data_IF_434758632257
#
_entry.id   IF_434758632257
#
_cell.length_a   1.000
_cell.length_b   1.000
_cell.length_c   1.000
_cell.angle_alpha   90.00
_cell.angle_beta   90.00
_cell.angle_gamma   90.00
#
_symmetry.space_group_name_H-M   'P 1'
#
loop_
_entity.id
_entity.type
_entity.pdbx_description
1 polymer ?
#
# COMPACT_ATOMS: atom_id res chain seq x y z
N UNK A 1 13.51 -23.04 13.17
CA UNK A 1 13.16 -21.59 13.76
C UNK A 1 12.16 -21.46 12.50
N UNK A 2 11.31 -20.82 12.53
CA UNK A 2 10.10 -20.71 11.29
C UNK A 2 10.20 -18.96 10.71
N UNK A 3 10.48 -18.72 9.64
CA UNK A 3 10.94 -17.61 9.66
C UNK A 3 9.89 -17.16 9.12
N UNK A 4 9.39 -15.58 9.88
CA UNK A 4 8.42 -15.13 9.91
C UNK A 4 8.51 -13.57 9.02
N UNK A 5 10.08 -13.61 8.49
CA UNK A 5 10.27 -12.31 7.61
C UNK A 5 9.25 -11.93 6.44
N UNK A 6 9.52 -11.20 5.59
CA UNK A 6 9.26 -11.26 4.22
C UNK A 6 10.47 -11.38 3.66
N UNK A 7 9.90 -11.99 1.68
CA UNK A 7 8.89 -11.87 1.49
C UNK A 7 8.25 -13.09 1.52
N UNK A 8 7.27 -13.45 1.70
CA UNK A 8 6.23 -14.59 1.94
C UNK A 8 6.34 -16.51 2.02
N UNK A 9 7.54 -16.21 0.61
CA UNK A 9 7.63 -17.57 0.44
C UNK A 9 8.66 -18.53 1.54
N UNK A 10 9.29 -17.89 2.23
CA UNK A 10 9.67 -18.33 3.52
C UNK A 10 11.15 -19.35 3.42
N UNK A 11 11.51 -18.79 2.14
CA UNK A 11 12.41 -20.37 1.76
C UNK A 11 11.35 -21.77 1.55
N UNK A 12 10.49 -21.78 1.46
CA UNK A 12 9.66 -23.44 1.65
C UNK A 12 10.37 -24.49 0.42
N UNK A 13 11.15 -25.71 1.43
CA UNK A 13 11.06 -26.42 0.47
C UNK A 13 9.95 -27.15 -0.17
N UNK A 14 10.19 -27.71 -1.29
CA UNK A 14 9.04 -28.42 -2.06
C UNK A 14 7.80 -27.42 -2.95
N UNK A 15 8.18 -26.16 -2.72
CA UNK A 15 7.50 -25.22 -3.99
C UNK A 15 8.73 -25.44 -5.34
N UNK A 16 8.46 -26.74 -6.00
CA UNK A 16 9.29 -26.81 -7.36
C UNK A 16 8.46 -25.83 -8.07
N UNK A 17 8.73 -24.35 -7.89
CA UNK A 17 8.07 -23.29 -9.18
C UNK A 17 9.66 -24.06 -10.14
N UNK A 18 8.90 -24.28 -11.51
CA UNK A 18 9.82 -24.71 -12.72
C UNK A 18 9.86 -23.26 -13.43
N UNK A 19 10.62 -22.38 -12.86
CA UNK A 19 10.31 -21.44 -13.58
C UNK A 19 11.08 -21.46 -14.94
N UNK A 20 10.34 -21.12 -16.09
CA UNK A 20 11.51 -21.35 -17.37
C UNK A 20 12.82 -20.00 -17.41
N UNK A 21 13.33 -20.43 -17.94
CA UNK A 21 14.69 -19.57 -18.13
C UNK A 21 14.09 -18.08 -18.53
N UNK A 22 14.79 -17.22 -17.33
CA UNK A 22 14.34 -16.11 -17.09
C UNK A 22 14.66 -15.16 -19.18
N UNK A 23 15.03 -15.50 -19.92
CA UNK A 23 15.80 -15.45 -21.17
C UNK A 23 14.31 -15.91 -22.05
N UNK A 24 14.02 -16.96 -21.42
CA UNK A 24 12.45 -17.54 -22.53
C UNK A 24 10.95 -16.83 -22.53
N UNK A 25 11.17 -15.58 -21.19
CA UNK A 25 10.25 -15.34 -21.02
C UNK A 25 10.21 -13.92 -20.41
N UNK A 26 11.65 -13.43 -20.91
CA UNK A 26 11.59 -11.84 -21.68
C UNK A 26 11.12 -11.52 -22.55
N UNK A 27 9.81 -10.93 -22.53
CA UNK A 27 9.39 -10.73 -23.93
C UNK A 27 9.14 -8.74 -23.17
N UNK A 28 10.04 -8.42 -24.88
CA UNK A 28 9.73 -6.88 -24.82
C UNK A 28 8.18 -6.69 -25.67
N UNK A 29 8.23 -5.09 -26.08
CA UNK A 29 7.28 -5.16 -27.37
C UNK A 29 7.25 -6.03 -28.12
N UNK A 30 6.16 -7.03 -28.30
CA UNK A 30 6.43 -7.41 -29.61
C UNK A 30 5.04 -7.56 -29.99
N UNK A 31 4.10 -8.13 -30.97
CA UNK A 31 2.89 -7.89 -31.18
C UNK A 31 2.40 -9.07 -30.99
N UNK A 32 1.05 -9.12 -29.99
CA UNK A 32 0.51 -10.22 -29.00
C UNK A 32 0.84 -9.99 -28.01
N UNK A 33 2.11 -8.81 -27.37
CA UNK A 33 2.36 -8.88 -26.25
C UNK A 33 1.75 -7.23 -25.50
N UNK A 34 1.30 -7.34 -24.32
CA UNK A 34 1.13 -5.73 -23.66
C UNK A 34 2.25 -4.72 -23.04
N UNK A 35 2.02 -4.01 -23.05
CA UNK A 35 2.68 -2.84 -22.35
C UNK A 35 2.33 -2.42 -20.89
N UNK A 36 3.09 -2.69 -19.43
CA UNK A 36 2.76 -2.17 -18.54
C UNK A 36 2.34 -0.84 -18.86
N UNK A 37 3.04 0.32 -19.06
CA UNK A 37 3.10 1.69 -18.71
C UNK A 37 2.25 2.20 -19.88
N UNK A 38 1.42 1.41 -20.24
CA UNK A 38 0.38 2.18 -21.53
C UNK A 38 -0.40 0.40 -22.30
N UNK A 39 -1.43 0.19 -20.98
CA UNK A 39 -1.55 -1.21 -21.10
C UNK A 39 -2.60 -1.24 -22.45
N UNK A 40 -3.31 -2.11 -22.99
CA UNK A 40 -4.41 -1.57 -24.09
C UNK A 40 -4.93 -3.26 -23.87
N UNK A 41 -4.14 -4.63 -23.63
CA UNK A 41 -4.77 -5.92 -23.79
C UNK A 41 -4.91 -6.69 -22.56
N UNK A 42 -4.21 -7.69 -22.33
CA UNK A 42 -4.31 -8.43 -21.25
C UNK A 42 -3.78 -8.00 -19.70
N UNK A 43 -2.87 -7.27 -20.28
CA UNK A 43 -2.66 -6.37 -18.91
C UNK A 43 -3.59 -5.18 -17.76
N UNK A 44 -4.41 -4.55 -19.22
CA UNK A 44 -5.48 -3.60 -18.76
C UNK A 44 -6.51 -4.81 -18.52
N UNK A 45 -7.02 -5.43 -18.75
CA UNK A 45 -8.28 -7.14 -18.29
C UNK A 45 -7.46 -7.13 -16.79
N UNK A 46 -6.40 -7.45 -16.75
CA UNK A 46 -5.84 -7.95 -15.45
C UNK A 46 -5.77 -6.52 -14.41
N UNK A 47 -5.95 -6.05 -14.76
CA UNK A 47 -5.75 -4.36 -14.06
C UNK A 47 -7.65 -3.92 -13.37
N UNK A 48 -8.32 -3.95 -14.49
CA UNK A 48 -9.77 -4.49 -13.99
C UNK A 48 -10.29 -5.45 -13.67
N UNK A 49 -9.86 -6.25 -13.88
CA UNK A 49 -10.45 -7.60 -12.81
C UNK A 49 -9.72 -7.59 -11.55
N UNK A 50 -8.22 -6.94 -11.26
CA UNK A 50 -8.15 -6.64 -9.68
C UNK A 50 -8.64 -5.69 -9.22
N UNK A 51 -9.03 -4.38 -9.93
CA UNK A 51 -9.72 -3.24 -9.70
C UNK A 51 -11.39 -3.69 -9.06
N UNK A 52 -11.87 -4.97 -9.45
CA UNK A 52 -13.23 -5.68 -9.49
C UNK A 52 -13.01 -6.32 -8.13
N UNK A 53 -11.64 -7.07 -8.32
CA UNK A 53 -12.20 -7.76 -6.63
C UNK A 53 -11.64 -6.78 -5.59
N UNK A 54 -10.65 -6.20 -5.54
CA UNK A 54 -10.41 -5.50 -4.65
C UNK A 54 -11.40 -3.76 -4.10
N UNK A 55 -12.54 -3.75 -5.20
CA UNK A 55 -13.30 -2.64 -4.75
C UNK A 55 -12.86 -1.30 -5.60
N UNK A 56 -12.04 -1.14 -6.15
CA UNK A 56 -11.16 -0.10 -6.42
C UNK A 56 -11.54 0.47 -7.36
N UNK A 57 -11.39 1.91 -8.19
CA UNK A 57 -11.89 2.35 -9.01
C UNK A 57 -10.68 1.99 -10.37
N UNK A 58 -9.47 2.24 -9.80
CA UNK A 58 -7.89 2.16 -10.88
C UNK A 58 -7.35 0.69 -9.63
N UNK A 59 -6.43 -0.17 -10.52
CA UNK A 59 -5.78 -0.93 -10.02
C UNK A 59 -4.00 -0.68 -11.26
N UNK A 60 -2.93 -0.54 -10.57
CA UNK A 60 -1.90 -0.43 -11.16
C UNK A 60 -0.96 -1.47 -10.84
N UNK A 61 -0.42 -2.27 -11.71
CA UNK A 61 0.84 -3.00 -11.27
C UNK A 61 2.05 -2.64 -11.15
N UNK A 62 3.05 -2.69 -10.18
CA UNK A 62 4.28 -2.29 -10.25
C UNK A 62 5.30 -3.15 -10.16
N UNK A 63 6.84 -3.00 -10.51
CA UNK A 63 7.73 -3.34 -11.07
C UNK A 63 8.63 -3.47 -10.02
N UNK A 64 8.39 -2.70 -9.24
CA UNK A 64 9.76 -2.25 -7.88
C UNK A 64 8.84 -2.01 -6.67
N UNK A 65 7.36 -3.52 -6.31
CA UNK A 65 7.22 -3.24 -5.41
C UNK A 65 6.51 -2.00 -4.74
N UNK A 66 5.84 -2.15 -3.45
CA UNK A 66 5.49 -1.04 -2.85
C UNK A 66 6.10 0.18 -2.85
N UNK A 67 7.61 0.07 -2.57
CA UNK A 67 8.51 1.67 -2.57
C UNK A 67 8.28 2.00 -3.97
N UNK A 68 8.09 1.48 -4.74
CA UNK A 68 7.90 2.85 -5.90
C UNK A 68 6.00 2.99 -5.93
N UNK A 69 5.60 2.38 -5.13
CA UNK A 69 4.17 3.09 -5.50
C UNK A 69 3.84 3.79 -4.31
N UNK A 70 4.86 3.72 -3.19
CA UNK A 70 4.47 5.43 -2.25
C UNK A 70 5.64 6.31 -2.74
N UNK A 71 6.64 5.92 -3.28
CA UNK A 71 7.40 7.21 -3.96
C UNK A 71 6.03 8.00 -5.27
N UNK A 72 5.68 7.23 -5.86
CA UNK A 72 4.68 7.59 -6.82
C UNK A 72 3.79 8.22 -5.97
N UNK A 73 3.00 7.77 -5.42
CA UNK A 73 1.82 8.42 -4.99
C UNK A 73 2.30 9.64 -4.04
N UNK A 74 2.93 9.62 -3.18
CA UNK A 74 3.55 11.34 -2.43
C UNK A 74 4.13 11.61 -3.46
N UNK A 75 4.58 11.47 -4.46
CA UNK A 75 5.19 12.90 -5.93
C UNK A 75 3.43 13.11 -6.52
N UNK A 76 2.69 12.63 -6.60
CA UNK A 76 1.09 12.99 -7.46
C UNK A 76 0.38 13.34 -6.09
N UNK A 77 0.40 13.59 -5.12
CA UNK A 77 -0.44 14.11 -3.80
C UNK A 77 0.72 15.29 -3.49
N UNK A 78 1.35 15.40 -3.37
CA UNK A 78 1.94 16.33 -3.15
C UNK A 78 2.92 17.22 -3.49
N UNK A 79 2.53 18.45 -3.95
CA UNK A 79 3.95 19.45 -4.70
C UNK A 79 5.21 19.51 -4.27
N UNK A 80 6.48 19.88 -5.20
CA UNK A 80 7.62 19.62 -4.41
C UNK A 80 7.32 20.82 -3.64
N UNK A 81 8.60 20.67 -2.64
CA UNK A 81 8.38 21.76 -1.50
C UNK A 81 7.17 21.56 -0.68
N UNK A 82 6.28 21.05 -0.75
CA UNK A 82 4.70 20.94 0.04
C UNK A 82 4.79 20.55 1.61
N UNK A 83 3.96 20.22 2.58
CA UNK A 83 3.82 19.72 3.59
C UNK A 83 2.87 18.42 3.44
N UNK A 84 2.85 17.46 4.15
CA UNK A 84 2.95 16.08 4.01
C UNK A 84 2.67 15.35 5.59
N UNK A 85 1.55 15.20 6.12
CA UNK A 85 1.52 14.29 7.50
C UNK A 85 1.57 13.01 7.55
N UNK A 86 2.47 12.57 8.33
CA UNK A 86 3.08 11.22 8.22
C UNK A 86 2.43 10.60 9.43
N UNK A 87 2.38 9.33 9.35
CA UNK A 87 2.66 8.30 10.73
C UNK A 87 4.37 8.25 11.08
N UNK A 88 4.71 7.65 12.33
CA UNK A 88 5.71 8.08 12.50
C UNK A 88 6.56 7.07 12.54
N UNK A 89 5.98 5.78 12.19
CA UNK A 89 6.00 4.44 12.01
C UNK A 89 5.84 3.88 10.57
N UNK A 90 5.85 4.77 9.88
CA UNK A 90 5.91 4.33 8.36
C UNK A 90 7.40 3.81 7.65
N UNK A 91 7.45 2.89 6.41
CA UNK A 91 8.58 2.38 5.89
C UNK A 91 9.02 3.62 5.87
N UNK A 92 10.26 3.14 5.79
CA UNK A 92 11.75 4.05 4.56
C UNK A 92 11.11 4.51 3.75
N UNK A 93 10.73 3.85 2.53
CA UNK A 93 10.47 4.69 1.73
C UNK A 93 9.09 5.66 1.45
N UNK A 94 8.83 6.10 2.72
CA UNK A 94 8.10 7.19 2.81
C UNK A 94 8.99 8.39 2.90
N UNK A 95 10.16 8.50 3.73
CA UNK A 95 10.97 9.20 3.86
C UNK A 95 11.69 9.43 3.01
N UNK A 96 12.13 8.61 1.99
CA UNK A 96 12.80 8.83 1.09
C UNK A 96 12.06 9.72 -0.16
N UNK A 97 11.02 9.63 -0.05
CA UNK A 97 9.78 9.80 -1.05
C UNK A 97 9.53 11.91 -0.49
N UNK A 98 9.47 11.96 1.09
CA UNK A 98 9.65 13.16 1.56
C UNK A 98 10.84 13.60 0.85
N UNK A 99 12.12 13.18 0.77
CA UNK A 99 13.05 13.35 0.98
C UNK A 99 13.40 14.36 -0.50
N UNK A 100 13.34 13.16 -1.84
CA UNK A 100 13.05 13.62 -3.32
C UNK A 100 12.36 14.81 -3.33
N UNK A 101 11.47 15.13 -2.92
CA UNK A 101 10.57 15.96 -3.09
C UNK A 101 10.86 16.77 -2.20
N UNK A 102 11.73 17.16 -1.46
CA UNK A 102 11.72 18.02 -0.07
C UNK A 102 11.17 18.62 0.19
N UNK A 103 10.07 17.70 0.76
CA UNK A 103 8.93 17.79 1.61
C UNK A 103 8.94 18.31 3.24
N UNK A 104 8.41 19.18 3.52
CA UNK A 104 7.91 19.29 5.37
C UNK A 104 7.58 18.19 5.32
N UNK A 105 7.63 17.77 6.61
CA UNK A 105 6.97 16.33 7.25
C UNK A 105 6.48 17.43 8.76
N UNK A 106 5.31 16.56 8.58
CA UNK A 106 4.55 16.59 10.34
C UNK A 106 4.44 15.40 10.48
N UNK A 107 4.18 15.21 11.68
CA UNK A 107 4.63 13.32 12.46
C UNK A 107 3.31 13.85 13.42
N UNK A 108 1.98 12.30 13.17
CA UNK A 108 1.63 11.76 14.22
C UNK A 108 2.01 10.73 14.34
N UNK A 109 1.82 10.27 15.79
CA UNK A 109 2.80 9.19 16.55
C UNK A 109 1.78 7.99 16.84
N UNK A 110 2.38 6.47 16.56
CA UNK A 110 1.11 5.59 16.93
C UNK A 110 1.12 5.59 18.69
N UNK A 111 0.02 5.00 19.11
CA UNK A 111 -0.49 4.82 20.44
C UNK A 111 0.77 3.44 20.61
N UNK A 112 1.26 3.74 22.19
CA UNK A 112 2.05 2.76 23.12
C UNK A 112 0.87 1.61 23.14
N UNK A 113 1.02 -0.12 23.40
CA UNK A 113 0.81 -0.72 23.45
C UNK A 113 1.04 -1.57 24.82
N UNK A 114 -0.16 -1.17 25.74
CA UNK A 114 0.66 -1.46 27.41
C UNK A 114 1.06 -3.02 26.93
N UNK A 115 2.33 -3.13 28.01
CA UNK A 115 2.51 -4.67 28.37
C UNK A 115 3.08 -5.18 27.25
N UNK A 116 3.02 -4.70 25.92
CA UNK A 116 3.57 -5.22 25.12
C UNK A 116 4.95 -4.81 24.23
N UNK A 117 5.45 -3.59 24.54
CA UNK A 117 6.31 -2.47 24.19
C UNK A 117 5.98 -2.67 23.12
N UNK A 118 4.76 -2.56 21.95
CA UNK A 118 5.06 -2.38 20.49
C UNK A 118 4.18 -1.31 19.98
N UNK A 119 4.31 -1.00 19.14
CA UNK A 119 3.15 0.05 18.41
C UNK A 119 2.05 -0.02 17.92
N UNK A 120 1.16 0.62 18.21
CA UNK A 120 -0.55 0.40 17.83
C UNK A 120 -0.80 1.35 16.60
N UNK A 121 -2.13 1.28 16.76
CA UNK A 121 -2.78 2.14 15.18
C UNK A 121 -2.08 3.96 15.51
N UNK A 122 -3.00 4.32 14.56
CA UNK A 122 -2.82 6.12 14.96
C UNK A 122 -4.34 6.20 15.18
N UNK A 123 -4.75 7.50 16.27
CA UNK A 123 -5.94 8.18 16.25
C UNK A 123 -6.22 8.77 15.78
N UNK A 124 -7.70 8.89 14.92
CA UNK A 124 -8.70 9.99 14.32
C UNK A 124 -8.21 11.22 14.85
N UNK A 125 -8.42 10.96 16.18
CA UNK A 125 -8.46 12.70 16.87
C UNK A 125 -6.73 13.50 16.42
N UNK A 126 -5.98 12.70 16.62
CA UNK A 126 -4.61 13.24 16.38
C UNK A 126 -4.37 13.50 14.99
N UNK A 127 -4.67 12.73 13.99
CA UNK A 127 -5.06 13.36 12.61
C UNK A 127 -5.77 14.63 12.89
N UNK A 128 -7.06 14.86 13.45
CA UNK A 128 -7.87 15.74 12.98
C UNK A 128 -7.05 17.05 13.80
N UNK A 129 -6.32 16.82 15.08
CA UNK A 129 -5.97 17.64 15.39
C UNK A 129 -4.36 18.49 14.84
N UNK A 130 -3.74 17.62 14.31
CA UNK A 130 -2.68 17.83 13.16
C UNK A 130 -3.45 18.81 12.42
N UNK A 131 -4.33 18.71 11.53
CA UNK A 131 -4.88 19.08 10.82
C UNK A 131 -5.52 20.44 10.66
N UNK A 132 -5.90 20.89 11.82
CA UNK A 132 -6.84 21.76 12.33
C UNK A 132 -5.41 23.01 12.86
N UNK A 133 -4.57 22.31 13.55
CA UNK A 133 -3.24 23.20 13.96
C UNK A 133 -2.02 23.34 12.47
N UNK A 134 -1.99 23.37 11.08
CA UNK A 134 -1.41 23.15 10.34
C UNK A 134 -2.10 23.10 9.61
N UNK A 135 -2.56 24.43 8.79
CA UNK A 135 -3.72 24.16 7.51
C UNK A 135 -3.06 24.15 6.20
N UNK A 136 -1.52 24.37 6.01
CA UNK A 136 -0.30 24.00 5.48
C UNK A 136 -0.53 22.38 4.95
N UNK A 137 -0.88 21.57 5.26
CA UNK A 137 -0.53 20.25 5.07
C UNK A 137 -1.70 19.68 3.94
N UNK A 138 -1.18 19.71 2.85
CA UNK A 138 -1.77 18.87 1.61
C UNK A 138 -1.75 17.15 1.32
N UNK A 139 -1.51 16.67 2.58
CA UNK A 139 -1.66 15.31 2.26
C UNK A 139 -1.94 14.17 3.23
N UNK A 140 -2.18 13.25 3.73
CA UNK A 140 -2.36 12.59 4.68
C UNK A 140 -1.20 10.90 3.96
N UNK A 141 -0.38 10.64 4.74
CA UNK A 141 0.04 9.22 4.62
C UNK A 141 0.02 8.40 6.23
N UNK A 142 -0.13 7.27 5.95
CA UNK A 142 -0.09 6.35 7.12
C UNK A 142 0.04 4.60 7.13
N UNK A 143 0.60 3.90 7.56
CA UNK A 143 0.53 2.66 7.45
C UNK A 143 -0.99 1.71 8.26
N UNK A 144 -1.07 0.97 7.56
CA UNK A 144 -2.48 -0.26 8.60
C UNK A 144 -2.51 -1.16 7.56
N UNK A 145 -2.17 -2.42 7.95
CA UNK A 145 -1.83 -2.41 9.93
C UNK A 145 -0.10 -2.14 9.42
N UNK A 146 0.48 -1.77 10.89
CA UNK A 146 1.45 -1.86 11.47
C UNK A 146 2.05 -3.27 10.96
N UNK A 147 3.62 -3.31 11.41
CA UNK A 147 4.69 -4.38 11.28
C UNK A 147 3.32 -5.25 12.56
N UNK A 148 3.72 -5.21 13.55
CA UNK A 148 3.08 -5.85 14.52
C UNK A 148 1.52 -6.35 13.70
N UNK A 149 1.18 -5.82 13.13
CA UNK A 149 -0.12 -6.19 12.85
C UNK A 149 -1.53 -5.32 13.50
N UNK A 150 -1.15 -4.51 13.91
CA UNK A 150 -2.11 -3.73 14.84
C UNK A 150 -3.15 -2.45 13.49
N UNK A 151 -3.99 -2.91 13.58
CA UNK A 151 -4.96 -2.31 12.38
C UNK A 151 -5.84 -1.03 13.22
N UNK A 152 -5.65 0.51 12.19
CA UNK A 152 -5.95 1.80 12.64
C UNK A 152 -7.52 1.97 11.92
N UNK A 153 -8.33 2.95 13.06
CA UNK A 153 -9.88 3.06 12.13
C UNK A 153 -9.30 4.03 10.96
N UNK A 154 -8.54 3.41 9.85
CA UNK A 154 -8.47 4.00 8.28
C UNK A 154 -10.38 4.41 8.03
N UNK A 155 -11.01 4.38 8.27
CA UNK A 155 -12.50 4.79 8.16
C UNK A 155 -12.57 6.03 8.53
N UNK A 156 -12.44 6.43 9.68
CA UNK A 156 -12.48 7.28 10.41
C UNK A 156 -11.93 8.51 10.32
N UNK A 157 -10.32 8.21 9.94
CA UNK A 157 -9.09 8.94 9.64
C UNK A 157 -9.34 9.62 8.03
N UNK A 158 -9.41 8.57 6.81
CA UNK A 158 -10.71 8.90 5.65
C UNK A 158 -11.79 9.77 5.21
N UNK A 159 -12.58 9.74 6.66
CA UNK A 159 -13.65 10.73 6.78
C UNK A 159 -13.22 12.53 7.58
N UNK A 160 -12.16 12.46 8.29
CA UNK A 160 -11.58 13.75 8.43
C UNK A 160 -10.52 14.06 7.09
N UNK A 161 -9.94 13.46 6.54
CA UNK A 161 -8.96 14.07 6.37
C UNK A 161 -9.84 14.45 4.23
N UNK A 162 -10.75 13.59 4.35
CA UNK A 162 -11.66 13.71 2.84
C UNK A 162 -12.77 14.97 3.46
N UNK A 163 -12.65 15.38 4.38
CA UNK A 163 -13.45 16.14 4.61
C UNK A 163 -12.80 17.76 4.82
N UNK A 164 -11.56 17.44 4.74
CA UNK A 164 -10.31 18.73 4.94
C UNK A 164 -10.27 18.67 3.55
N UNK A 165 -10.30 18.31 2.45
CA UNK A 165 -10.58 18.21 1.29
C UNK A 165 -9.13 17.48 0.59
N UNK A 166 -8.37 16.87 1.37
CA UNK A 166 -6.79 16.00 1.17
C UNK A 166 -6.81 15.16 0.83
N UNK A 167 -6.16 14.31 -0.34
CA UNK A 167 -5.50 12.98 -0.52
C UNK A 167 -5.17 11.81 0.82
N UNK A 168 -5.69 11.18 1.37
CA UNK A 168 -4.94 9.76 2.04
C UNK A 168 -4.28 9.02 1.29
N UNK A 169 -3.02 8.58 1.88
CA UNK A 169 -2.14 7.58 1.27
C UNK A 169 -1.79 6.86 2.17
N UNK A 170 -2.78 4.94 2.00
CA UNK A 170 -2.26 4.04 2.95
C UNK A 170 -1.60 2.95 2.69
N UNK A 171 -0.29 2.85 3.42
CA UNK A 171 0.18 1.72 3.22
C UNK A 171 -0.32 0.70 3.38
N UNK A 172 -0.64 -0.07 3.01
CA UNK A 172 -1.26 -1.83 3.28
C UNK A 172 -0.50 -2.98 3.06
N UNK A 173 0.80 -2.51 2.64
CA UNK A 173 1.60 -3.72 2.17
C UNK A 173 1.42 -5.25 3.16
N UNK A 174 1.04 -4.99 4.35
CA UNK A 174 0.40 -5.94 5.39
C UNK A 174 -0.30 -6.41 5.26
N UNK A 175 -1.43 -6.19 4.67
CA UNK A 175 -2.94 -6.44 4.96
C UNK A 175 -3.45 -6.94 3.85
N UNK A 176 -2.38 -7.47 2.93
CA UNK A 176 -3.46 -8.55 1.81
C UNK A 176 -3.51 -9.69 2.38
N UNK A 177 -3.60 -10.28 3.72
CA UNK A 177 -3.86 -11.51 4.04
C UNK A 177 -5.16 -11.40 4.68
N UNK A 178 -5.81 -10.01 5.45
CA UNK A 178 -6.54 -9.51 6.20
C UNK A 178 -7.70 -9.83 5.33
N UNK A 179 -7.51 -8.90 3.80
CA UNK A 179 -8.47 -8.62 3.30
C UNK A 179 -8.87 -10.05 2.25
N UNK A 180 -7.92 -11.00 2.09
CA UNK A 180 -8.12 -12.41 1.91
C UNK A 180 -9.04 -13.36 2.90
N UNK A 181 -8.98 -13.02 4.07
CA UNK A 181 -9.13 -13.81 4.98
C UNK A 181 -11.10 -13.71 4.92
N UNK A 182 -10.89 -11.88 4.99
CA UNK A 182 -12.67 -11.84 4.66
C UNK A 182 -13.68 -11.67 4.05
N UNK A 183 -12.73 -12.00 2.85
CA UNK A 183 -13.57 -12.64 1.70
C UNK A 183 -13.75 -14.00 1.75
N UNK A 184 -12.91 -14.80 1.81
CA UNK A 184 -12.65 -16.07 2.33
C UNK A 184 -14.52 -16.62 3.31
N UNK A 185 -14.34 -16.03 4.18
CA UNK A 185 -15.35 -16.09 5.15
C UNK A 185 -16.95 -15.87 4.59
N UNK A 186 -16.77 -14.92 3.73
CA UNK A 186 -17.94 -14.41 2.51
C UNK A 186 -18.65 -14.97 1.54
N UNK A 187 -17.90 -15.86 0.95
CA UNK A 187 -17.47 -16.57 -0.21
C UNK A 187 -16.44 -17.45 -0.39
N UNK A 188 -17.01 -18.87 -0.66
CA UNK A 188 -15.95 -19.80 -0.93
C UNK A 188 -15.72 -19.42 -2.46
N UNK A 189 -14.29 -19.27 -2.71
CA UNK A 189 -13.38 -19.39 -3.66
C UNK A 189 -13.97 -20.19 -4.75
N UNK A 190 -14.93 -20.50 -5.88
CA UNK A 190 -15.00 -21.54 -6.76
C UNK A 190 -13.37 -21.53 -7.41
N UNK A 191 -13.04 -22.33 -7.29
CA UNK A 191 -11.54 -22.91 -7.76
C UNK A 191 -11.63 -22.75 -9.26
N UNK A 192 -12.91 -23.40 -9.97
CA UNK A 192 -13.25 -23.87 -11.03
C UNK A 192 -13.35 -22.90 -12.00
N UNK A 193 -13.60 -21.30 -11.27
CA UNK A 193 -13.69 -20.34 -12.33
C UNK A 193 -12.59 -19.52 -12.59
N UNK A 194 -11.19 -20.11 -12.18
CA UNK A 194 -9.64 -19.67 -12.07
C UNK A 194 -8.95 -20.37 -12.95
N UNK A 195 -9.17 -21.32 -13.50
CA UNK A 195 -9.01 -22.20 -14.86
C UNK A 195 -9.06 -21.26 -15.97
#
# INVERSE_FOLDING_TARGET
MYPFHMPGHKAAEGIKLSFPDPFSVGYNRIDGFDNLHHPEGILKESMKWASSLYGSDHTWYLVNGSTCGLLSAISAAVPHRGKILVSRNCHKAVYHGIYLNHLEAVYVYPQSVPGLGIQGGILPEDVENALKNDPDIQAVLMVSPTYDGIVSDVKAIAEIVHKAGLPLIVDEAHALILLMEMRFQSQPLNWEQMR
#
